data_IF_011104104150
#
_entry.id   IF_011104104150
#
_cell.length_a   1.000
_cell.length_b   1.000
_cell.length_c   1.000
_cell.angle_alpha   90.00
_cell.angle_beta   90.00
_cell.angle_gamma   90.00
#
_symmetry.space_group_name_H-M   'P 1'
#
loop_
_entity.id
_entity.type
_entity.pdbx_description
1 polymer ?
#
# COMPACT_ATOMS: atom_id res chain seq x y z
N UNK A 1 -17.52 19.11 -19.51
CA UNK A 1 -16.38 18.83 -18.78
C UNK A 1 -15.54 17.58 -19.21
N UNK A 2 -14.47 16.98 -19.30
CA UNK A 2 -13.74 15.58 -19.14
C UNK A 2 -13.85 14.98 -17.89
N UNK A 3 -14.64 13.91 -18.27
CA UNK A 3 -14.47 13.35 -17.16
C UNK A 3 -13.27 13.36 -16.15
N UNK A 4 -12.83 13.35 -14.98
CA UNK A 4 -11.79 13.49 -14.25
C UNK A 4 -10.96 11.96 -14.53
N UNK A 5 -9.50 11.88 -15.05
CA UNK A 5 -8.72 10.60 -15.25
C UNK A 5 -7.88 10.89 -14.08
N UNK A 6 -8.27 9.56 -13.18
CA UNK A 6 -7.46 9.57 -11.91
C UNK A 6 -6.65 8.00 -12.06
N UNK A 7 -5.43 8.18 -11.66
CA UNK A 7 -4.95 6.78 -11.32
C UNK A 7 -4.81 6.30 -9.89
N UNK A 8 -5.65 4.96 -9.90
CA UNK A 8 -6.03 4.79 -8.26
C UNK A 8 -4.82 3.51 -7.89
N UNK A 9 -3.74 3.76 -6.95
CA UNK A 9 -2.56 3.58 -6.53
C UNK A 9 -2.89 2.19 -5.27
N UNK A 10 -4.40 2.73 -5.15
CA UNK A 10 -4.69 1.11 -4.43
C UNK A 10 -5.97 0.48 -4.50
N UNK A 11 -5.61 -0.54 -5.53
CA UNK A 11 -6.86 -0.78 -5.56
C UNK A 11 -5.98 -2.53 -5.44
N UNK A 12 -7.23 -3.59 -5.46
CA UNK A 12 -6.96 -5.30 -5.33
C UNK A 12 -7.51 -5.84 -6.30
N UNK A 13 -6.57 -6.90 -6.64
CA UNK A 13 -7.04 -8.31 -7.30
C UNK A 13 -7.32 -9.74 -6.57
N UNK A 14 -8.14 -10.21 -7.23
CA UNK A 14 -8.59 -11.29 -6.23
C UNK A 14 -9.31 -12.97 -7.84
N UNK A 15 -7.42 -13.32 -7.77
CA UNK A 15 -7.62 -14.23 -9.08
C UNK A 15 -7.85 -15.27 -8.28
N UNK A 16 -9.38 -16.36 -8.76
CA UNK A 16 -10.00 -17.09 -8.69
C UNK A 16 -9.34 -18.58 -7.94
N UNK A 17 -8.09 -18.81 -8.15
CA UNK A 17 -7.19 -19.75 -7.70
C UNK A 17 -6.47 -19.20 -6.26
N UNK A 18 -6.69 -18.30 -6.10
CA UNK A 18 -5.84 -17.50 -4.96
C UNK A 18 -6.89 -17.57 -3.88
N UNK A 19 -8.02 -16.99 -4.44
CA UNK A 19 -9.26 -17.21 -3.29
C UNK A 19 -9.51 -18.85 -2.87
N UNK A 20 -9.33 -19.43 -3.71
CA UNK A 20 -9.61 -20.81 -3.53
C UNK A 20 -8.51 -21.29 -2.45
N UNK A 21 -7.09 -21.63 -2.46
CA UNK A 21 -6.18 -21.69 -2.08
C UNK A 21 -6.02 -20.80 -0.58
N UNK A 22 -6.55 -19.57 -0.56
CA UNK A 22 -6.83 -19.22 0.28
C UNK A 22 -8.01 -19.84 1.60
N UNK A 23 -8.98 -20.61 0.95
CA UNK A 23 -9.84 -21.02 2.07
C UNK A 23 -9.39 -22.46 1.84
N UNK A 24 -9.05 -23.00 0.91
CA UNK A 24 -8.30 -24.76 1.12
C UNK A 24 -7.52 -24.44 2.90
N UNK A 25 -6.85 -23.12 2.62
CA UNK A 25 -5.79 -23.87 3.80
C UNK A 25 -6.70 -22.64 5.39
N UNK A 26 -7.57 -22.81 5.16
CA UNK A 26 -8.40 -22.40 6.22
C UNK A 26 -8.12 -20.64 6.90
N UNK A 27 -8.17 -20.07 6.18
CA UNK A 27 -7.70 -18.53 6.42
C UNK A 27 -8.64 -17.91 5.31
N UNK A 28 -8.41 -16.51 5.52
CA UNK A 28 -9.72 -15.06 4.78
C UNK A 28 -8.92 -14.15 4.75
N UNK A 29 -10.02 -13.25 4.50
CA UNK A 29 -9.37 -11.74 4.48
C UNK A 29 -10.15 -11.49 5.58
N UNK A 30 -9.31 -10.15 6.22
CA UNK A 30 -10.17 -9.73 7.58
C UNK A 30 -10.92 -9.17 7.53
N UNK A 31 -12.33 -9.22 6.55
CA UNK A 31 -13.33 -8.57 6.41
C UNK A 31 -14.42 -10.02 6.35
N UNK A 32 -13.74 -11.25 6.38
CA UNK A 32 -14.38 -12.65 7.04
C UNK A 32 -14.68 -13.04 5.24
N UNK A 33 -14.78 -12.28 3.98
CA UNK A 33 -15.59 -12.85 2.91
C UNK A 33 -14.31 -12.51 2.03
N UNK A 34 -14.09 -12.73 1.23
CA UNK A 34 -13.64 -11.65 -0.22
C UNK A 34 -14.66 -11.64 -0.53
N UNK A 35 -14.95 -9.84 -1.31
CA UNK A 35 -15.80 -9.58 -2.36
C UNK A 35 -15.70 -10.10 -3.43
N UNK A 36 -16.76 -9.81 -4.54
CA UNK A 36 -16.52 -10.57 -6.06
C UNK A 36 -15.86 -9.38 -6.72
N UNK A 37 -14.51 -10.18 -6.92
CA UNK A 37 -13.80 -9.61 -8.14
C UNK A 37 -13.39 -10.18 -9.59
N UNK A 38 -13.41 -9.53 -10.51
CA UNK A 38 -13.17 -10.20 -11.70
C UNK A 38 -12.64 -8.47 -12.45
N UNK A 39 -12.14 -8.94 -13.42
CA UNK A 39 -11.40 -7.64 -14.69
C UNK A 39 -12.27 -6.74 -14.94
N UNK A 40 -13.84 -7.44 -15.45
CA UNK A 40 -14.80 -6.82 -16.32
C UNK A 40 -15.16 -5.89 -14.50
N UNK A 41 -15.79 -6.53 -13.82
CA UNK A 41 -15.86 -5.18 -12.54
C UNK A 41 -15.23 -4.38 -12.23
N UNK A 42 -13.92 -4.66 -11.88
CA UNK A 42 -13.18 -3.77 -11.77
C UNK A 42 -13.00 -2.12 -13.38
N UNK A 43 -13.48 -2.44 -14.11
CA UNK A 43 -13.20 -1.74 -15.42
C UNK A 43 -14.49 -0.55 -15.06
N UNK A 44 -15.49 -1.94 -14.58
CA UNK A 44 -17.02 -1.01 -14.69
C UNK A 44 -16.89 0.17 -13.53
N UNK A 45 -16.21 0.10 -12.93
CA UNK A 45 -15.85 0.71 -11.50
C UNK A 45 -14.97 1.38 -12.40
N UNK A 46 -13.68 1.38 -13.00
CA UNK A 46 -12.86 2.23 -13.41
C UNK A 46 -14.04 3.49 -13.70
N UNK A 47 -14.32 3.25 -15.05
CA UNK A 47 -15.49 3.77 -15.81
C UNK A 47 -16.51 4.66 -15.22
N UNK A 48 -17.05 4.17 -14.38
CA UNK A 48 -17.87 4.71 -13.34
C UNK A 48 -17.60 6.16 -12.27
N UNK A 49 -15.71 5.71 -12.02
CA UNK A 49 -15.73 6.48 -10.98
C UNK A 49 -14.45 7.22 -11.30
N UNK A 50 -14.38 7.19 -13.49
CA UNK A 50 -12.85 8.27 -13.86
C UNK A 50 -12.06 7.84 -13.75
N UNK A 51 -11.99 6.66 -13.75
CA UNK A 51 -10.57 5.93 -12.98
C UNK A 51 -9.74 5.37 -14.56
N UNK A 52 -8.63 5.90 -14.95
CA UNK A 52 -7.74 5.60 -15.88
C UNK A 52 -6.94 4.54 -15.84
N UNK A 53 -6.33 4.46 -14.56
CA UNK A 53 -5.20 3.11 -14.61
C UNK A 53 -5.83 3.05 -12.86
N UNK A 54 -5.42 1.36 -12.70
CA UNK A 54 -5.64 0.96 -11.50
C UNK A 54 -4.53 0.29 -11.19
N UNK A 55 -3.55 0.69 -10.24
CA UNK A 55 -2.31 -0.42 -9.98
C UNK A 55 -3.00 -1.40 -8.96
N UNK A 56 -3.14 -2.88 -9.46
CA UNK A 56 -3.50 -3.54 -8.30
C UNK A 56 -2.12 -4.36 -7.26
N UNK A 57 -2.81 -4.73 -6.55
CA UNK A 57 -2.11 -5.87 -5.48
C UNK A 57 -3.45 -7.01 -4.93
N UNK A 58 -2.28 -7.86 -4.20
CA UNK A 58 -3.05 -8.56 -3.17
C UNK A 58 -2.75 -8.17 -1.67
N UNK A 59 -3.76 -8.29 -1.51
CA UNK A 59 -4.37 -8.03 0.15
C UNK A 59 -4.17 -9.08 0.88
N UNK A 60 -4.18 -8.95 2.12
CA UNK A 60 -4.11 -9.82 3.26
C UNK A 60 -4.96 -11.01 3.27
N UNK A 61 -4.91 -12.39 3.18
CA UNK A 61 -3.33 -12.60 3.84
C UNK A 61 -2.39 -13.00 2.99
N UNK A 62 -2.01 -12.05 1.74
CA UNK A 62 -0.65 -12.82 1.31
C UNK A 62 -0.93 -14.18 0.84
N UNK A 63 0.39 -14.47 0.55
CA UNK A 63 1.08 -15.49 -0.13
C UNK A 63 1.59 -16.43 0.95
N UNK A 64 1.87 -15.69 2.90
CA UNK A 64 2.46 -16.60 3.32
C UNK A 64 2.16 -17.83 4.17
N UNK A 65 0.92 -18.48 4.18
CA UNK A 65 0.43 -19.63 4.62
C UNK A 65 0.86 -21.08 3.70
N UNK A 66 0.43 -22.30 3.87
CA UNK A 66 1.20 -23.24 3.49
C UNK A 66 2.56 -23.64 3.75
N UNK A 67 3.15 -24.93 2.65
CA UNK A 67 4.53 -24.68 3.13
C UNK A 67 5.46 -23.63 2.35
N UNK A 68 6.94 -23.57 2.49
CA UNK A 68 7.48 -22.32 1.61
C UNK A 68 7.39 -22.33 0.16
N UNK A 69 7.22 -23.55 -0.32
CA UNK A 69 6.98 -23.95 -1.73
C UNK A 69 6.00 -24.10 -2.51
N UNK A 70 4.42 -24.06 -1.61
CA UNK A 70 3.40 -23.56 -1.68
C UNK A 70 2.97 -21.95 -1.56
N UNK A 71 3.93 -21.31 -0.66
CA UNK A 71 3.63 -20.10 -1.08
C UNK A 71 5.10 -19.32 -2.18
N UNK A 72 6.05 -19.85 -2.89
CA UNK A 72 6.63 -19.49 -3.47
C UNK A 72 5.67 -19.74 -4.86
N UNK A 73 5.04 -21.19 -5.37
CA UNK A 73 4.27 -21.42 -6.20
C UNK A 73 3.29 -20.19 -5.95
N UNK A 74 2.60 -20.39 -5.15
CA UNK A 74 1.46 -19.58 -5.66
C UNK A 74 2.05 -17.69 -5.71
N UNK A 75 2.74 -17.58 -4.99
CA UNK A 75 3.27 -15.66 -5.59
C UNK A 75 3.16 -15.77 -6.55
N UNK A 76 4.35 -16.38 -7.88
CA UNK A 76 4.86 -16.84 -8.60
C UNK A 76 3.47 -16.54 -9.84
N UNK A 77 2.53 -17.92 -9.82
CA UNK A 77 1.46 -17.51 -10.35
C UNK A 77 0.24 -16.43 -9.67
N UNK A 78 0.37 -15.66 -9.11
CA UNK A 78 -0.23 -14.53 -8.97
C UNK A 78 0.31 -13.60 -9.52
N UNK A 79 1.62 -13.34 -9.64
CA UNK A 79 2.49 -12.17 -10.49
C UNK A 79 1.60 -12.25 -11.74
N UNK A 80 2.26 -13.48 -12.07
CA UNK A 80 1.75 -14.11 -13.83
C UNK A 80 0.62 -13.51 -13.79
N UNK A 81 -0.47 -14.16 -13.40
CA UNK A 81 -1.57 -13.02 -13.51
C UNK A 81 -2.02 -12.57 -13.37
N UNK A 82 -1.04 -11.33 -12.69
CA UNK A 82 -0.79 -9.85 -12.73
C UNK A 82 -0.29 -9.29 -14.63
N UNK A 83 0.75 -10.12 -14.51
CA UNK A 83 1.31 -9.13 -15.10
C UNK A 83 0.41 -9.94 -16.76
N UNK A 84 -0.48 -10.53 -16.96
CA UNK A 84 -1.42 -11.28 -17.80
C UNK A 84 -2.81 -10.00 -18.13
N UNK A 85 -3.19 -9.75 -16.65
CA UNK A 85 -3.84 -8.59 -16.45
C UNK A 85 -3.31 -7.52 -17.26
N UNK A 86 -2.12 -7.07 -17.33
CA UNK A 86 -1.44 -5.57 -16.70
C UNK A 86 -1.36 -5.91 -18.95
N UNK A 87 -0.74 -6.96 -19.21
CA UNK A 87 -0.77 -6.80 -20.78
C UNK A 87 -1.87 -7.24 -21.93
N UNK A 88 -3.20 -7.76 -21.34
CA UNK A 88 -4.43 -7.27 -21.96
C UNK A 88 -5.25 -6.26 -21.97
N UNK A 89 -4.61 -5.42 -20.62
CA UNK A 89 -5.19 -3.45 -20.95
C UNK A 89 -4.40 -2.79 -20.01
N UNK A 90 -3.08 -2.60 -20.82
CA UNK A 90 -2.04 -2.39 -21.01
C UNK A 90 -2.16 -0.45 -20.27
N UNK A 91 -3.11 0.11 -20.68
CA UNK A 91 -3.43 1.73 -20.44
C UNK A 91 -4.59 1.60 -19.09
N UNK A 92 -4.62 0.28 -18.31
CA UNK A 92 -6.37 0.17 -17.63
C UNK A 92 -5.93 -0.48 -15.94
N UNK A 93 -4.70 -1.14 -15.92
CA UNK A 93 -3.95 -1.82 -15.53
C UNK A 93 -2.67 -1.78 -14.76
N UNK A 94 -2.11 -1.86 -13.77
CA UNK A 94 -0.78 -1.69 -13.61
C UNK A 94 -0.83 -2.64 -12.33
N UNK A 95 0.26 -3.54 -11.84
CA UNK A 95 0.41 -3.97 -11.01
C UNK A 95 1.56 -3.98 -9.80
N UNK A 96 1.10 -4.11 -8.68
CA UNK A 96 2.79 -4.55 -7.56
C UNK A 96 2.84 -6.34 -7.17
N UNK A 97 3.97 -6.81 -7.91
CA UNK A 97 4.08 -7.87 -7.22
C UNK A 97 3.68 -7.97 -5.94
N UNK A 98 2.99 -9.45 -5.51
CA UNK A 98 2.87 -10.14 -3.82
C UNK A 98 4.71 -10.81 -3.99
N UNK A 99 5.22 -10.81 -2.74
CA UNK A 99 6.42 -10.92 -2.46
C UNK A 99 6.01 -12.04 -1.42
N UNK A 100 6.91 -13.30 -1.63
CA UNK A 100 6.73 -14.66 -0.40
C UNK A 100 7.56 -14.23 0.60
N UNK A 101 7.54 -13.38 1.36
CA UNK A 101 8.31 -12.94 2.82
C UNK A 101 9.27 -14.60 3.72
N UNK A 102 8.78 -15.49 3.45
CA UNK A 102 8.78 -16.54 4.01
C UNK A 102 10.37 -16.96 3.92
N UNK A 103 11.24 -17.23 3.02
CA UNK A 103 12.70 -16.84 3.21
C UNK A 103 13.27 -15.86 2.22
N UNK A 104 14.20 -15.09 2.92
CA UNK A 104 15.02 -13.97 2.43
C UNK A 104 15.03 -14.46 0.76
N UNK A 105 15.79 -15.82 0.05
CA UNK A 105 16.16 -16.35 -1.07
C UNK A 105 15.22 -15.76 -1.72
N UNK A 106 13.89 -17.10 -1.43
CA UNK A 106 12.30 -16.68 -2.58
C UNK A 106 11.99 -15.48 -2.46
N UNK A 107 12.07 -14.31 -1.50
CA UNK A 107 11.63 -13.29 -1.50
C UNK A 107 12.36 -12.47 -3.02
N UNK A 108 13.82 -12.41 -2.84
CA UNK A 108 14.76 -12.01 -3.84
C UNK A 108 14.55 -12.43 -5.01
N UNK A 109 14.21 -13.31 -4.94
CA UNK A 109 14.42 -14.38 -6.69
C UNK A 109 13.13 -13.43 -7.34
N UNK A 110 11.71 -14.27 -6.45
CA UNK A 110 10.44 -13.65 -7.07
C UNK A 110 10.16 -11.94 -7.25
N UNK A 111 10.83 -11.41 -6.27
CA UNK A 111 11.11 -9.35 -6.91
C UNK A 111 11.95 -9.23 -8.60
N UNK A 112 13.16 -10.19 -8.17
CA UNK A 112 14.00 -10.12 -9.42
C UNK A 112 12.82 -10.67 -10.76
N UNK A 113 12.38 -11.45 -10.46
CA UNK A 113 11.60 -11.66 -11.99
C UNK A 113 10.26 -11.27 -12.24
N UNK A 114 9.75 -10.32 -10.89
CA UNK A 114 8.47 -9.77 -11.03
C UNK A 114 8.42 -8.54 -12.03
N UNK A 115 10.12 -7.63 -11.22
CA UNK A 115 10.26 -6.23 -11.88
C UNK A 115 11.19 -6.50 -13.24
N UNK A 116 11.47 -7.62 -13.08
CA UNK A 116 13.05 -7.79 -14.24
C UNK A 116 12.12 -8.76 -15.53
N UNK A 117 11.56 -9.36 -15.21
CA UNK A 117 11.09 -10.36 -16.62
C UNK A 117 9.72 -9.92 -16.77
N UNK A 118 8.82 -10.00 -15.29
CA UNK A 118 7.24 -9.60 -15.83
C UNK A 118 6.55 -7.93 -16.16
N UNK A 119 7.95 -7.15 -15.84
CA UNK A 119 7.71 -6.11 -15.48
C UNK A 119 6.94 -5.12 -14.97
N UNK A 120 6.31 -5.37 -13.90
CA UNK A 120 5.54 -4.85 -12.80
C UNK A 120 6.15 -3.76 -12.15
N UNK A 121 5.13 -3.05 -11.90
CA UNK A 121 5.14 -1.28 -11.56
C UNK A 121 5.97 -1.32 -10.51
N UNK A 122 6.41 -2.22 -9.67
CA UNK A 122 6.84 -2.44 -8.15
C UNK A 122 6.22 -3.46 -7.92
N UNK A 123 6.15 -3.59 -6.03
CA UNK A 123 6.14 -4.74 -5.13
C UNK A 123 5.10 -4.26 -4.21
N UNK A 124 4.37 -5.24 -3.55
CA UNK A 124 3.71 -4.78 -2.95
C UNK A 124 3.90 -5.67 -1.26
N UNK A 125 4.36 -4.55 -0.02
CA UNK A 125 5.24 -5.58 1.32
C UNK A 125 3.91 -5.38 1.82
N UNK A 126 3.71 -6.23 3.26
CA UNK A 126 3.13 -6.26 4.53
C UNK A 126 3.74 -5.00 5.39
N UNK A 127 2.66 -4.11 5.95
CA UNK A 127 3.71 -2.88 7.37
C UNK A 127 4.12 -4.02 8.32
N UNK A 128 3.49 -5.27 8.08
CA UNK A 128 4.45 -6.46 8.70
C UNK A 128 3.96 -8.16 8.80
N UNK A 129 5.08 -8.83 9.24
CA UNK A 129 5.31 -10.27 8.92
C UNK A 129 5.61 -10.92 10.30
N UNK A 130 4.43 -11.49 10.75
CA UNK A 130 4.55 -12.12 11.85
C UNK A 130 4.78 -11.15 12.90
N UNK A 131 6.27 -10.68 13.92
CA UNK A 131 6.21 -10.20 15.12
C UNK A 131 7.03 -8.74 14.28
N UNK A 132 7.42 -8.71 13.07
CA UNK A 132 8.61 -8.14 12.56
C UNK A 132 7.43 -6.88 11.79
N UNK A 133 8.06 -5.60 11.66
CA UNK A 133 7.43 -4.69 11.21
C UNK A 133 8.60 -3.99 10.19
N UNK A 134 8.14 -3.78 8.96
CA UNK A 134 9.02 -3.09 8.05
C UNK A 134 9.90 -1.93 8.55
N UNK A 135 11.21 -2.24 8.16
CA UNK A 135 12.32 -1.50 9.09
C UNK A 135 13.22 -2.51 10.00
N UNK A 136 12.71 -3.63 10.22
CA UNK A 136 13.59 -4.87 11.24
C UNK A 136 14.76 -4.68 10.22
N UNK A 137 15.62 -5.59 10.51
CA UNK A 137 17.08 -5.89 9.82
C UNK A 137 16.69 -6.96 9.15
N UNK A 138 15.93 -7.44 9.39
CA UNK A 138 15.45 -9.11 9.03
C UNK A 138 14.96 -8.45 7.63
N UNK A 139 14.12 -7.58 6.77
CA UNK A 139 13.92 -7.04 5.60
C UNK A 139 14.73 -6.46 4.85
N UNK A 140 16.55 -6.19 5.44
CA UNK A 140 17.46 -5.21 4.99
C UNK A 140 18.21 -5.89 3.38
N UNK A 141 17.84 -7.49 3.22
CA UNK A 141 18.41 -7.49 1.74
C UNK A 141 17.37 -7.83 1.26
N UNK A 142 15.97 -7.90 0.90
CA UNK A 142 14.84 -7.07 0.63
C UNK A 142 14.55 -6.09 0.21
N UNK A 143 14.78 -5.29 0.83
CA UNK A 143 15.04 -3.44 1.17
C UNK A 143 16.13 -2.62 -0.35
N UNK A 144 17.39 -3.68 0.33
CA UNK A 144 18.98 -3.38 -0.33
C UNK A 144 18.37 -3.75 -2.31
N UNK A 145 17.73 -5.07 -2.44
CA UNK A 145 17.81 -5.66 -4.05
C UNK A 145 16.52 -4.49 -4.45
N UNK A 146 15.77 -3.57 -3.55
CA UNK A 146 14.30 -2.71 -4.10
C UNK A 146 15.20 -1.62 -4.23
N UNK A 147 16.32 -1.23 -3.27
CA UNK A 147 16.62 0.14 -3.41
C UNK A 147 17.78 -0.15 -4.48
N UNK A 148 18.44 -0.74 -4.82
CA UNK A 148 19.09 -0.56 -6.24
C UNK A 148 18.50 -0.34 -7.61
N UNK A 149 17.19 -1.20 -7.67
CA UNK A 149 15.84 -0.95 -8.49
C UNK A 149 15.23 0.63 -8.40
N UNK A 150 15.11 1.51 -7.61
CA UNK A 150 14.77 2.62 -7.17
C UNK A 150 13.22 2.45 -7.10
N UNK A 151 12.52 1.26 -6.63
CA UNK A 151 11.55 0.21 -7.01
C UNK A 151 10.69 1.18 -5.96
N UNK A 152 8.99 0.54 -6.17
CA UNK A 152 8.29 1.12 -6.02
C UNK A 152 7.39 0.29 -4.99
N UNK A 153 7.07 0.50 -3.90
CA UNK A 153 6.96 -0.26 -2.41
C UNK A 153 5.42 0.18 -2.12
N UNK A 154 4.19 -0.55 -2.79
CA UNK A 154 3.05 -0.47 -2.00
C UNK A 154 3.27 -0.99 -0.51
N UNK A 155 2.88 -0.47 0.37
CA UNK A 155 2.86 -1.23 2.01
C UNK A 155 1.40 -1.33 2.04
N UNK A 156 1.19 -2.71 2.73
CA UNK A 156 -0.54 -2.70 2.94
C UNK A 156 -0.75 -3.45 3.54
N UNK A 157 -1.72 -2.84 4.78
CA UNK A 157 -1.71 -3.08 6.25
C UNK A 157 -2.21 -4.69 6.40
N UNK A 158 -1.90 -5.08 7.65
CA UNK A 158 -2.25 -6.52 8.10
C UNK A 158 -2.54 -6.31 9.27
N UNK A 159 -3.26 -7.82 9.67
CA UNK A 159 -3.48 -8.01 11.06
C UNK A 159 -2.63 -8.50 11.73
N UNK A 160 -1.79 -7.91 12.80
CA UNK A 160 -0.90 -8.10 13.27
C UNK A 160 -0.85 -9.10 14.71
N UNK A 161 -0.10 -9.84 15.15
CA UNK A 161 -0.63 -10.99 15.93
C UNK A 161 -0.86 -10.42 17.66
N UNK A 162 -0.62 -8.91 17.49
CA UNK A 162 -1.04 -8.73 18.65
C UNK A 162 -2.17 -8.01 19.12
N UNK A 163 -3.15 -7.73 17.59
CA UNK A 163 -4.86 -7.48 18.00
C UNK A 163 -5.63 -9.08 17.96
N UNK A 164 -4.89 -10.04 17.88
CA UNK A 164 -5.82 -11.01 18.76
C UNK A 164 -5.94 -11.50 20.12
N UNK A 165 -5.46 -10.38 20.51
CA UNK A 165 -5.96 -10.21 22.00
C UNK A 165 -7.05 -9.28 22.36
N UNK A 166 -7.42 -8.61 21.10
CA UNK A 166 -8.14 -7.51 21.50
C UNK A 166 -9.58 -8.05 21.68
N UNK A 167 -10.11 -8.06 22.45
CA UNK A 167 -11.68 -8.56 22.42
C UNK A 167 -12.49 -7.09 21.86
N UNK A 168 -12.35 -6.91 20.92
CA UNK A 168 -13.23 -5.68 20.20
C UNK A 168 -14.96 -5.77 20.17
N UNK A 169 -15.56 -5.36 19.80
CA UNK A 169 -17.22 -5.50 19.87
C UNK A 169 -17.51 -5.37 17.98
N UNK A 170 -16.17 -4.86 17.50
CA UNK A 170 -16.22 -4.26 15.81
C UNK A 170 -14.88 -5.20 15.01
N UNK A 171 -15.21 -5.09 14.27
CA UNK A 171 -13.99 -5.85 12.70
C UNK A 171 -12.63 -5.07 13.14
N UNK A 172 -11.72 -5.94 13.60
CA UNK A 172 -10.21 -5.29 13.74
C UNK A 172 -10.12 -4.52 13.00
N UNK A 173 -10.07 -4.76 11.77
CA UNK A 173 -8.99 -3.85 10.73
C UNK A 173 -9.86 -2.50 10.81
N UNK A 174 -10.73 -2.31 10.99
CA UNK A 174 -11.26 -0.87 11.08
C UNK A 174 -10.58 -0.19 11.79
N UNK A 175 -9.36 -0.62 12.56
CA UNK A 175 -8.14 -0.11 13.18
C UNK A 175 -7.22 -0.09 13.40
N UNK A 176 -7.10 -1.46 13.22
CA UNK A 176 -5.84 -2.19 13.07
C UNK A 176 -4.93 -2.35 12.47
N UNK A 177 -5.48 -2.35 10.82
CA UNK A 177 -5.11 -1.80 9.67
C UNK A 177 -4.33 -0.39 9.95
N UNK A 178 -4.77 0.84 10.45
CA UNK A 178 -4.09 2.31 10.80
C UNK A 178 -2.91 1.61 11.69
N UNK A 179 -3.26 0.94 12.45
CA UNK A 179 -2.25 0.57 13.93
C UNK A 179 -1.23 0.12 12.87
N UNK A 180 -1.25 -1.10 12.18
CA UNK A 180 -0.42 -1.73 11.79
C UNK A 180 0.54 -0.61 11.02
N UNK A 181 -0.05 -0.04 9.94
CA UNK A 181 0.95 1.03 9.14
C UNK A 181 1.14 2.25 9.59
N UNK A 182 0.59 3.02 11.13
CA UNK A 182 1.52 3.27 11.77
C UNK A 182 2.71 3.14 12.46
N UNK A 183 2.59 1.86 12.97
CA UNK A 183 4.22 1.25 13.43
C UNK A 183 4.95 0.97 12.23
N UNK A 184 5.00 0.46 11.26
CA UNK A 184 5.80 -0.01 10.03
C UNK A 184 6.25 1.45 10.18
N UNK A 185 4.87 2.75 9.89
CA UNK A 185 5.90 3.99 9.30
C UNK A 185 6.99 4.76 11.13
N UNK A 186 7.00 4.41 11.58
CA UNK A 186 7.73 4.38 12.88
C UNK A 186 8.41 3.63 13.12
N UNK A 187 8.52 2.68 12.62
CA UNK A 187 10.06 1.70 12.44
C UNK A 187 10.97 1.61 11.40
N UNK A 188 10.36 2.41 10.41
CA UNK A 188 11.11 2.65 9.15
C UNK A 188 11.70 3.80 9.36
N UNK A 189 11.11 4.88 10.16
CA UNK A 189 11.98 5.98 10.05
C UNK A 189 12.79 5.76 11.45
N UNK A 190 12.51 5.31 12.84
CA UNK A 190 13.41 5.05 14.07
C UNK A 190 14.60 4.09 13.66
N UNK A 191 14.18 2.68 12.78
CA UNK A 191 15.46 1.87 12.19
C UNK A 191 16.77 2.63 11.62
N UNK A 192 16.10 4.00 11.00
CA UNK A 192 17.04 4.56 9.96
C UNK A 192 16.68 4.03 8.47
N UNK A 193 15.82 2.91 8.47
CA UNK A 193 15.68 2.13 6.95
C UNK A 193 16.03 3.15 6.19
N UNK A 194 14.81 4.48 6.17
CA UNK A 194 14.57 5.19 5.03
C UNK A 194 16.18 5.89 4.60
N UNK A 195 17.20 5.91 5.55
CA UNK A 195 18.00 6.73 5.26
C UNK A 195 18.94 5.71 4.79
N UNK A 196 19.07 4.27 5.15
CA UNK A 196 19.88 3.61 4.39
C UNK A 196 19.92 2.67 3.06
N UNK A 197 18.11 3.06 2.67
CA UNK A 197 17.44 2.49 1.16
C UNK A 197 16.92 3.95 0.93
N UNK A 198 17.76 4.78 0.69
CA UNK A 198 16.76 6.02 0.22
C UNK A 198 16.47 6.54 -1.39
N UNK A 199 16.52 5.51 -2.14
CA UNK A 199 15.73 5.37 -3.28
C UNK A 199 13.96 4.23 -3.36
N UNK A 200 13.95 3.75 -2.45
CA UNK A 200 13.13 2.90 -2.25
C UNK A 200 11.66 4.05 -2.38
N UNK A 201 10.54 3.97 -2.95
CA UNK A 201 9.54 4.88 -3.20
C UNK A 201 8.58 4.08 -2.39
N UNK A 202 8.16 3.91 -0.93
CA UNK A 202 7.08 3.63 -0.13
C UNK A 202 5.64 4.60 -0.54
N UNK A 203 4.75 3.85 -1.01
CA UNK A 203 3.33 4.28 -0.85
C UNK A 203 2.65 3.68 0.58
N UNK A 204 2.05 4.66 1.30
CA UNK A 204 1.59 4.18 2.77
C UNK A 204 0.23 4.52 2.62
N UNK A 205 -0.57 3.15 2.79
CA UNK A 205 -1.75 3.54 2.44
C UNK A 205 -2.57 4.10 3.15
N UNK A 206 -4.16 4.36 2.88
CA UNK A 206 -4.93 5.29 4.40
C UNK A 206 -4.34 6.60 4.74
N UNK A 207 -3.92 6.96 3.72
CA UNK A 207 -2.90 8.64 3.97
C UNK A 207 -1.75 8.40 5.12
N UNK A 208 -1.45 6.95 5.55
CA UNK A 208 -0.65 6.51 6.13
C UNK A 208 -0.72 6.03 7.69
N UNK A 209 -1.96 5.81 7.82
CA UNK A 209 -2.25 5.73 8.79
C UNK A 209 -2.86 6.53 9.71
N UNK A 210 -2.17 6.63 11.22
CA UNK A 210 -2.36 7.47 12.23
C UNK A 210 -0.93 8.03 12.40
N UNK A 211 0.17 8.28 11.31
CA UNK A 211 1.79 8.71 11.29
C UNK A 211 1.48 9.81 11.36
N UNK A 212 0.47 10.93 10.20
CA UNK A 212 0.67 11.82 10.42
C UNK A 212 0.03 13.09 11.29
N UNK A 213 -0.87 12.43 12.34
CA UNK A 213 -1.59 12.92 13.24
C UNK A 213 -1.04 12.79 14.25
N UNK A 214 0.57 11.81 14.54
CA UNK A 214 1.55 11.43 15.43
C UNK A 214 2.94 12.38 15.09
N UNK A 215 2.48 12.73 14.21
CA UNK A 215 3.96 13.71 13.63
C UNK A 215 4.55 14.01 14.94
N UNK A 216 4.19 15.33 15.51
CA UNK A 216 4.61 15.93 16.57
C UNK A 216 5.21 15.50 17.28
N UNK A 217 4.33 14.19 18.31
CA UNK A 217 4.43 13.19 19.04
C UNK A 217 6.08 12.77 19.14
N UNK A 218 5.96 12.20 17.77
CA UNK A 218 7.69 11.27 17.39
C UNK A 218 8.31 12.32 16.79
N UNK A 219 8.12 13.19 16.42
CA UNK A 219 9.40 14.36 16.48
C UNK A 219 10.42 14.63 17.52
N UNK A 220 9.18 14.53 18.83
CA UNK A 220 9.83 15.02 20.42
C UNK A 220 10.72 13.73 21.00
N UNK A 221 10.05 12.43 20.12
CA UNK A 221 9.89 11.03 21.20
C UNK A 221 11.10 10.87 21.88
N UNK A 222 12.63 11.04 20.90
CA UNK A 222 13.86 11.17 21.28
C UNK A 222 14.27 11.78 22.54
N UNK A 223 14.05 13.34 22.62
CA UNK A 223 13.96 14.05 23.73
C UNK A 223 13.19 13.59 25.39
N UNK A 224 12.51 12.90 25.12
CA UNK A 224 11.87 12.44 26.17
C UNK A 224 12.75 10.92 26.77
N UNK A 225 13.13 9.83 25.46
CA UNK A 225 13.34 8.89 26.03
C UNK A 225 14.44 8.82 25.21
N UNK A 226 16.21 8.38 26.00
CA UNK A 226 17.14 8.21 25.95
C UNK A 226 17.12 7.18 25.35
N UNK A 227 16.49 5.62 24.96
CA UNK A 227 16.58 4.10 24.18
C UNK A 227 16.08 4.45 22.60
N UNK A 228 15.41 5.73 22.44
CA UNK A 228 15.27 5.47 21.05
C UNK A 228 16.62 6.14 20.29
N UNK A 229 16.88 5.90 19.19
CA UNK A 229 17.63 6.69 17.99
C UNK A 229 17.90 8.57 18.06
N UNK A 230 18.97 8.84 18.73
CA UNK A 230 18.88 10.30 19.12
C UNK A 230 18.60 11.18 17.50
N UNK A 231 17.44 10.59 17.15
CA UNK A 231 17.23 11.61 15.60
C UNK A 231 16.54 13.01 16.17
N UNK A 232 16.78 14.49 15.73
CA UNK A 232 16.24 15.15 15.76
C UNK A 232 15.39 15.51 15.15
N UNK A 233 14.35 16.97 15.26
CA UNK A 233 12.84 16.48 15.20
C UNK A 233 12.85 16.97 13.42
N UNK A 234 13.89 17.52 12.98
CA UNK A 234 14.03 17.53 11.50
C UNK A 234 14.08 16.24 10.72
N UNK A 235 15.19 15.47 11.27
CA UNK A 235 14.77 14.00 10.74
C UNK A 235 13.92 13.24 10.81
N UNK A 236 13.16 13.22 12.00
CA UNK A 236 12.09 12.75 11.69
C UNK A 236 11.13 13.31 11.05
N UNK A 237 10.83 14.80 10.86
CA UNK A 237 10.00 15.30 9.85
C UNK A 237 10.35 14.84 8.10
N UNK A 238 11.23 14.80 8.12
CA UNK A 238 11.78 14.75 6.72
C UNK A 238 12.13 12.88 6.28
N UNK A 239 11.70 12.28 7.15
CA UNK A 239 11.28 10.65 7.72
C UNK A 239 10.08 10.79 7.05
N UNK A 240 9.10 11.77 7.08
CA UNK A 240 7.75 11.92 7.05
C UNK A 240 7.47 12.34 5.80
N UNK A 241 8.32 12.93 5.63
CA UNK A 241 8.39 13.50 4.02
C UNK A 241 8.79 12.39 2.61
N UNK A 242 9.47 11.70 3.15
CA UNK A 242 10.13 10.68 2.34
C UNK A 242 8.68 9.73 1.68
N UNK A 243 8.16 9.54 2.41
CA UNK A 243 6.80 8.79 1.72
C UNK A 243 5.92 9.60 1.16
N UNK A 244 4.95 8.38 -0.20
CA UNK A 244 3.70 8.58 -0.26
C UNK A 244 2.42 8.09 0.06
N UNK A 245 1.49 9.00 -0.23
CA UNK A 245 0.78 8.38 1.25
C UNK A 245 -0.47 8.51 -0.26
N UNK A 246 -1.61 7.57 0.31
CA UNK A 246 -2.78 7.43 -1.03
C UNK A 246 -3.91 7.85 -0.06
N UNK A 247 -5.01 8.36 -0.71
CA UNK A 247 -6.40 8.62 0.23
C UNK A 247 -7.20 7.65 0.34
N UNK A 248 -6.76 6.49 0.08
CA UNK A 248 -8.41 5.23 -0.03
C UNK A 248 -8.75 5.06 1.32
N UNK A 249 -10.39 5.56 1.80
CA UNK A 249 -10.51 5.52 2.55
C UNK A 249 -10.83 6.24 3.86
N UNK A 250 -9.77 7.84 3.12
CA UNK A 250 -9.53 8.74 3.93
C UNK A 250 -9.33 9.99 2.91
N UNK A 251 -10.48 10.23 2.39
CA UNK A 251 -10.56 11.37 1.62
C UNK A 251 -11.25 12.98 1.96
N UNK A 252 -10.95 12.92 3.56
CA UNK A 252 -11.92 14.05 4.23
C UNK A 252 -11.12 15.14 4.23
N UNK A 253 -11.25 16.26 4.80
CA UNK A 253 -10.45 17.72 5.21
C UNK A 253 -10.02 17.29 6.41
N UNK A 254 -10.37 16.45 7.31
CA UNK A 254 -9.54 16.07 8.84
C UNK A 254 -8.07 15.66 8.13
N UNK A 255 -8.84 14.52 7.23
CA UNK A 255 -7.27 13.54 6.75
C UNK A 255 -6.36 14.62 7.00
N UNK A 256 -7.09 15.52 5.56
CA UNK A 256 -6.05 16.40 4.32
C UNK A 256 -5.15 17.25 5.36
N UNK A 257 -5.84 17.93 6.38
CA UNK A 257 -5.86 18.65 7.34
C UNK A 257 -4.26 18.23 8.22
N UNK A 258 -4.33 17.11 8.73
CA UNK A 258 -3.28 15.67 9.05
C UNK A 258 -1.65 16.18 7.91
N UNK A 259 -2.38 15.46 7.01
CA UNK A 259 -1.39 15.16 5.77
C UNK A 259 -0.43 16.54 5.30
N UNK A 260 -1.42 17.32 5.38
CA UNK A 260 -0.57 18.97 4.75
C UNK A 260 0.69 19.58 5.06
N UNK A 261 0.39 19.07 6.72
CA UNK A 261 1.46 19.64 7.57
C UNK A 261 2.76 18.58 7.70
N UNK A 262 2.94 17.36 7.16
CA UNK A 262 3.95 16.19 7.06
C UNK A 262 4.32 15.76 5.91
N UNK A 263 3.43 15.42 4.49
CA UNK A 263 3.80 15.74 3.74
C UNK A 263 3.94 15.98 2.05
N UNK A 264 4.84 15.93 1.56
CA UNK A 264 4.78 16.77 0.37
C UNK A 264 3.92 16.57 -0.71
N UNK A 265 3.43 17.80 -0.86
CA UNK A 265 2.19 17.68 -2.04
C UNK A 265 2.11 17.41 -2.96
N UNK A 266 3.21 16.86 -3.50
CA UNK A 266 3.70 15.60 -4.76
C UNK A 266 3.65 14.47 -4.66
N UNK A 267 3.42 14.68 -3.31
CA UNK A 267 3.72 12.56 -2.83
C UNK A 267 2.20 12.39 -2.14
N UNK A 268 1.44 13.15 -2.01
CA UNK A 268 -0.16 12.65 -2.07
C UNK A 268 -0.43 11.79 -3.33
N UNK A 269 -1.45 10.76 -3.18
CA UNK A 269 -2.04 10.54 -4.64
C UNK A 269 -3.06 9.19 -4.31
N UNK A 270 -4.15 9.20 -5.44
CA UNK A 270 -5.37 8.80 -5.40
C UNK A 270 -5.54 7.26 -4.76
N UNK A 271 -6.52 6.87 -4.05
CA UNK A 271 -6.47 5.16 -4.18
C UNK A 271 -7.69 5.30 -3.66
N UNK A 272 -8.74 3.56 -3.97
CA UNK A 272 -9.75 3.30 -3.62
C UNK A 272 -9.89 1.90 -2.55
N UNK A 273 -9.34 1.59 -2.55
CA UNK A 273 -9.17 0.32 -1.90
C UNK A 273 -10.61 -0.86 -2.50
N UNK A 274 -10.37 -0.39 -3.80
CA UNK A 274 -11.76 -1.69 -4.30
C UNK A 274 -10.55 -3.07 -4.75
N UNK A 275 -11.52 -4.17 -4.56
CA UNK A 275 -12.82 -4.25 -4.33
C UNK A 275 -13.33 -4.43 -2.62
N UNK A 276 -12.48 -4.20 -1.37
CA UNK A 276 -12.88 -4.37 -0.22
C UNK A 276 -13.93 -2.90 0.33
N UNK A 277 -13.53 -2.26 -0.26
CA UNK A 277 -13.85 -0.42 -0.52
C UNK A 277 -15.16 -1.00 -1.50
N UNK A 278 -16.47 -1.20 -1.07
CA UNK A 278 -17.08 -1.30 -1.84
C UNK A 278 -18.01 -0.28 -3.00
N UNK A 279 -18.33 -0.42 -4.03
CA UNK A 279 -18.91 0.79 -4.79
C UNK A 279 -19.62 1.37 -4.43
N UNK A 280 -20.58 1.85 -3.52
CA UNK A 280 -21.05 3.17 -2.77
C UNK A 280 -19.99 3.47 -1.71
N UNK A 281 -19.02 3.11 -1.04
CA UNK A 281 -18.24 3.53 -0.19
C UNK A 281 -17.40 4.58 -0.92
N UNK A 282 -16.99 3.94 -2.65
CA UNK A 282 -15.88 4.38 -3.42
C UNK A 282 -16.91 5.61 -3.98
N UNK A 283 -18.19 5.71 -4.48
CA UNK A 283 -18.99 6.91 -4.66
C UNK A 283 -19.06 7.83 -3.61
N UNK A 284 -18.97 7.75 -2.33
CA UNK A 284 -18.73 8.14 -1.15
C UNK A 284 -17.87 8.93 -0.81
N UNK A 285 -16.51 8.32 -1.29
CA UNK A 285 -15.17 8.97 -1.20
C UNK A 285 -14.71 9.90 -2.14
N UNK A 286 -15.33 9.69 -3.41
CA UNK A 286 -14.79 10.34 -4.68
C UNK A 286 -15.90 11.88 -4.04
N UNK A 287 -17.10 11.95 -3.88
CA UNK A 287 -18.24 12.94 -3.42
C UNK A 287 -17.37 13.88 -2.63
N UNK A 288 -16.67 12.94 -1.09
CA UNK A 288 -16.33 13.53 -0.20
C UNK A 288 -15.12 14.55 -0.62
N UNK A 289 -14.34 13.69 -1.65
CA UNK A 289 -12.75 14.46 -2.02
C UNK A 289 -13.19 15.39 -2.81
N UNK A 290 -14.60 15.34 -3.59
CA UNK A 290 -14.38 16.46 -4.77
C UNK A 290 -15.69 17.75 -4.12
N UNK A 291 -15.66 17.70 -2.53
CA UNK A 291 -16.63 18.72 -1.89
C UNK A 291 -16.35 19.98 -1.96
N UNK A 292 -15.19 20.51 -2.42
CA UNK A 292 -14.66 21.72 -2.49
C UNK A 292 -13.58 22.20 -1.78
N UNK A 293 -13.54 21.20 -0.86
CA UNK A 293 -12.39 21.96 0.46
C UNK A 293 -10.67 21.59 -0.18
N UNK A 294 -10.66 21.10 -0.86
CA UNK A 294 -9.40 21.06 -2.35
C UNK A 294 -9.79 21.92 -3.55
N UNK A 295 -8.84 22.46 -3.43
CA UNK A 295 -8.62 23.01 -5.52
C UNK A 295 -9.06 22.63 -6.34
N UNK A 296 -9.66 22.67 -7.36
CA UNK A 296 -9.46 21.70 -8.69
C UNK A 296 -7.76 21.45 -9.30
N UNK A 297 -7.21 22.34 -8.68
CA UNK A 297 -5.71 21.55 -9.06
C UNK A 297 -5.36 20.95 -8.52
N UNK A 298 -5.38 21.06 -7.22
CA UNK A 298 -4.56 20.07 -6.10
C UNK A 298 -5.41 18.50 -6.12
N UNK A 299 -6.64 18.44 -6.64
CA UNK A 299 -7.35 17.32 -7.27
C UNK A 299 -6.90 16.96 -8.24
N UNK A 300 -6.65 17.27 -9.62
CA UNK A 300 -5.82 17.04 -10.81
C UNK A 300 -4.49 16.70 -9.91
N UNK A 301 -3.82 17.42 -9.64
CA UNK A 301 -2.33 16.48 -8.85
C UNK A 301 -2.51 14.93 -8.30
N UNK A 302 -3.44 15.15 -7.16
CA UNK A 302 -3.38 14.02 -6.20
C UNK A 302 -3.77 12.51 -7.35
N UNK A 303 -4.54 12.91 -7.44
CA UNK A 303 -6.16 12.53 -8.57
C UNK A 303 -4.68 11.66 -10.10
N UNK A 304 -3.85 12.37 -10.40
CA UNK A 304 -3.42 12.17 -11.70
C UNK A 304 -2.20 12.41 -11.50
N UNK A 305 -1.40 13.69 -11.99
CA UNK A 305 -0.43 14.39 -12.14
C UNK A 305 0.70 13.56 -11.01
N UNK A 306 0.60 13.53 -9.62
CA UNK A 306 1.60 13.10 -8.50
C UNK A 306 1.90 11.63 -8.82
N UNK A 307 1.03 10.33 -9.34
CA UNK A 307 1.03 8.99 -9.42
C UNK A 307 2.01 9.00 -10.84
N UNK A 308 1.61 9.77 -11.64
CA UNK A 308 2.93 9.91 -12.72
C UNK A 308 4.64 10.14 -12.56
N UNK A 309 4.87 10.30 -11.70
CA UNK A 309 5.96 10.51 -11.14
C UNK A 309 6.70 9.12 -10.69
N UNK A 310 5.62 8.31 -10.24
CA UNK A 310 6.46 6.92 -9.95
C UNK A 310 5.76 6.23 -10.75
N UNK A 311 4.68 6.20 -11.95
CA UNK A 311 4.57 5.71 -13.25
C UNK A 311 4.80 6.69 -14.16
N UNK A 312 5.22 7.01 -14.89
CA UNK A 312 5.90 7.15 -15.92
C UNK A 312 5.16 7.03 -17.47
N UNK A 313 4.69 5.82 -17.75
CA UNK A 313 4.48 4.68 -18.59
C UNK A 313 3.10 5.07 -18.66
N UNK A 314 2.31 5.92 -18.03
CA UNK A 314 0.59 5.76 -17.81
C UNK A 314 0.54 7.43 -17.76
N UNK A 315 1.53 8.20 -18.67
CA UNK A 315 1.20 9.88 -19.03
C UNK A 315 0.92 9.56 -20.60
#
# INVERSE_FOLDING_TARGET
MASPRRIDVHCHLIPPFYREAVYEAGTGPAIGKYPDWTPQLALELMDACGIEVALTSLAQPGVGFGSEADALALARRCNEYAAELVARWPRRFGAFATVPMRTPQGALDEIAYSLDVLKLDGVSLFASYGENFLGDPHFDPVLALLNERGAVVFVHPGLHPSSKGLALPWPAYMMEYLFDTTRAVVNLIFSRTIERFPRVQFILPHAGGLAPYFAWRLSVSPMIDKRLPQLSREQVNAGLQHFWYDNALSPGEQTFGSLDHVALPERIVFGTDFPFANPRVIAEMIRTYESGFLSEARRAEIGRANALALFPKYG
#
